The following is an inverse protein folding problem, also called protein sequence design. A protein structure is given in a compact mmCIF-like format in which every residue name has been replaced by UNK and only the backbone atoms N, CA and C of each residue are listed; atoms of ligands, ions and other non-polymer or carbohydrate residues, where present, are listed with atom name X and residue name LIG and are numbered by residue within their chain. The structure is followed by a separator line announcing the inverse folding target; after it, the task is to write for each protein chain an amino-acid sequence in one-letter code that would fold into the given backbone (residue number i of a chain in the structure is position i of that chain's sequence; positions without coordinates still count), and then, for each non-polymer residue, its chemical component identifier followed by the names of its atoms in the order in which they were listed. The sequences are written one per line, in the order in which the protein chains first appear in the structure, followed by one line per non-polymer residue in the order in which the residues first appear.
data_IF_191279656401
#
_entry.id   IF_191279656401
#
_cell.length_a   1.000
_cell.length_b   1.000
_cell.length_c   1.000
_cell.angle_alpha   90.00
_cell.angle_beta   90.00
_cell.angle_gamma   90.00
#
_symmetry.space_group_name_H-M   'P 1'
#
loop_
_entity.id
_entity.type
_entity.pdbx_description
1 polymer ?
#
# COMPACT_ATOMS: atom_id res chain seq x y z
N UNK A 1 12.35 -10.30 -9.31
CA UNK A 1 13.58 -10.15 -7.67
C UNK A 1 12.09 -9.47 -7.55
N UNK A 2 11.43 -8.42 -7.85
CA UNK A 2 10.21 -8.35 -6.75
C UNK A 2 9.45 -8.65 -6.78
N UNK A 3 8.63 -9.21 -7.33
CA UNK A 3 7.47 -10.29 -7.38
C UNK A 3 7.90 -11.53 -6.30
N UNK A 4 8.91 -12.09 -6.13
CA UNK A 4 9.48 -13.30 -5.45
C UNK A 4 9.64 -12.42 -3.81
N UNK A 5 9.92 -11.56 -3.94
CA UNK A 5 10.19 -10.82 -2.40
C UNK A 5 9.15 -11.02 -1.86
N UNK A 6 7.59 -10.11 -2.73
CA UNK A 6 6.63 -9.51 -2.36
C UNK A 6 5.50 -10.94 -1.93
N UNK A 7 5.74 -11.85 -2.46
CA UNK A 7 5.26 -13.25 -2.34
C UNK A 7 5.78 -13.98 -0.92
N UNK A 8 7.47 -13.60 -0.92
CA UNK A 8 7.74 -14.58 0.00
C UNK A 8 7.02 -13.95 1.58
N UNK A 9 7.44 -12.35 1.56
CA UNK A 9 6.53 -11.33 2.60
C UNK A 9 5.61 -12.14 3.15
N UNK A 10 4.61 -12.12 1.69
CA UNK A 10 2.90 -12.29 1.73
C UNK A 10 3.16 -13.76 2.63
N UNK A 11 3.94 -15.17 2.44
CA UNK A 11 3.89 -16.47 3.03
C UNK A 11 3.92 -16.27 4.31
N UNK A 12 5.09 -15.29 4.61
CA UNK A 12 5.78 -15.23 5.89
C UNK A 12 4.49 -15.09 7.04
N UNK A 13 4.12 -13.39 6.48
CA UNK A 13 2.82 -13.24 7.00
C UNK A 13 1.60 -13.81 7.24
N UNK A 14 1.08 -14.60 6.56
CA UNK A 14 0.25 -15.75 6.14
C UNK A 14 0.50 -16.79 7.60
N UNK A 15 1.87 -16.80 7.91
CA UNK A 15 2.35 -18.07 8.90
C UNK A 15 2.35 -17.54 9.97
N UNK A 16 2.18 -16.62 10.28
CA UNK A 16 1.98 -15.99 11.74
C UNK A 16 3.19 -16.44 12.81
N UNK A 17 2.92 -17.62 13.78
CA UNK A 17 3.78 -17.71 14.88
C UNK A 17 4.92 -18.77 14.31
N UNK A 18 4.15 -19.40 13.35
CA UNK A 18 5.38 -20.37 12.57
C UNK A 18 5.96 -20.03 11.27
N UNK A 19 5.73 -18.11 11.62
CA UNK A 19 6.89 -17.69 10.20
C UNK A 19 8.39 -17.81 11.02
N UNK A 20 9.40 -18.29 9.88
CA UNK A 20 10.66 -18.05 9.96
C UNK A 20 11.70 -16.89 10.38
N UNK A 21 11.78 -16.54 11.57
CA UNK A 21 12.00 -15.19 11.68
C UNK A 21 13.99 -15.11 10.45
N UNK A 22 14.61 -16.12 10.45
CA UNK A 22 15.70 -15.72 9.63
C UNK A 22 15.52 -15.73 8.23
N UNK A 23 13.97 -15.93 7.50
CA UNK A 23 13.73 -15.79 6.02
C UNK A 23 13.74 -14.08 6.21
N UNK A 24 12.94 -14.06 7.23
CA UNK A 24 12.83 -11.97 7.19
C UNK A 24 13.87 -11.60 6.99
N UNK A 25 14.91 -11.85 8.09
CA UNK A 25 16.19 -11.09 8.48
C UNK A 25 17.02 -11.18 6.85
N UNK A 26 16.78 -12.30 6.12
CA UNK A 26 17.09 -12.36 5.34
C UNK A 26 16.74 -11.58 3.97
N UNK A 27 15.68 -11.05 3.96
CA UNK A 27 14.63 -10.54 3.15
C UNK A 27 15.03 -9.15 3.58
N UNK A 28 15.43 -8.55 4.63
CA UNK A 28 15.59 -7.36 5.14
C UNK A 28 17.45 -7.18 4.49
N UNK A 29 18.26 -7.86 4.95
CA UNK A 29 19.21 -7.74 4.14
C UNK A 29 19.26 -7.28 2.26
N UNK A 30 18.89 -8.44 2.17
CA UNK A 30 18.62 -8.57 0.65
C UNK A 30 18.37 -7.40 0.02
N UNK A 31 16.71 -6.49 0.96
CA UNK A 31 16.60 -5.79 0.11
C UNK A 31 17.42 -4.16 0.43
N UNK A 32 17.94 -4.35 1.56
CA UNK A 32 19.14 -3.40 2.23
C UNK A 32 20.04 -3.33 0.77
N UNK A 33 20.68 -4.22 0.28
CA UNK A 33 21.83 -4.28 -0.47
C UNK A 33 21.11 -3.81 -1.71
N UNK A 34 19.90 -4.00 -1.71
CA UNK A 34 19.38 -3.64 -3.63
C UNK A 34 19.47 -2.03 -3.42
N UNK A 35 19.07 -1.40 -2.18
CA UNK A 35 19.00 -0.05 -2.35
C UNK A 35 20.15 0.56 -2.17
N UNK A 36 20.97 -0.35 -1.35
CA UNK A 36 22.09 0.54 -1.20
C UNK A 36 23.25 0.10 -2.56
N UNK A 37 23.13 -0.64 -3.53
CA UNK A 37 23.95 -0.51 -4.73
C UNK A 37 23.00 0.55 -5.48
N UNK A 38 22.07 0.14 -5.55
CA UNK A 38 21.05 1.82 -6.66
C UNK A 38 22.12 2.70 -6.09
N UNK A 39 22.10 3.32 -5.24
CA UNK A 39 22.50 4.50 -4.69
C UNK A 39 23.78 4.52 -4.97
N UNK A 40 24.85 3.55 -4.20
CA UNK A 40 26.18 3.47 -5.08
C UNK A 40 26.78 3.94 -6.42
N UNK A 41 26.05 2.81 -7.47
CA UNK A 41 26.16 2.63 -8.86
C UNK A 41 25.57 4.25 -9.61
N UNK A 42 24.47 4.78 -8.51
CA UNK A 42 24.47 5.97 -9.49
C UNK A 42 24.70 7.63 -8.36
N UNK A 43 25.60 7.63 -7.69
CA UNK A 43 25.56 8.31 -6.72
C UNK A 43 25.98 9.96 -6.88
N UNK A 44 27.11 9.49 -8.59
CA UNK A 44 26.98 11.14 -8.99
C UNK A 44 25.71 11.82 -9.37
N UNK A 45 24.54 11.22 -9.71
CA UNK A 45 23.47 11.69 -10.05
C UNK A 45 22.22 12.15 -8.89
N UNK A 46 23.28 12.07 -7.40
CA UNK A 46 22.34 12.29 -5.95
C UNK A 46 20.91 11.97 -5.84
N UNK A 47 20.64 10.77 -6.71
CA UNK A 47 19.29 10.83 -6.89
C UNK A 47 18.37 10.43 -5.24
N UNK A 48 19.36 10.50 -4.37
CA UNK A 48 18.78 10.39 -2.69
C UNK A 48 17.96 12.10 -2.75
N UNK A 49 18.33 12.68 -3.18
CA UNK A 49 17.81 14.41 -3.30
C UNK A 49 16.22 13.82 -3.59
N UNK A 50 15.84 13.16 -3.97
CA UNK A 50 14.71 12.97 -4.80
C UNK A 50 13.65 12.08 -3.38
N UNK A 51 14.08 11.22 -2.40
CA UNK A 51 13.44 11.00 -1.16
C UNK A 51 13.09 12.11 -0.37
N UNK A 52 13.97 13.55 -0.71
CA UNK A 52 13.36 14.24 0.22
C UNK A 52 12.88 15.39 -0.73
N UNK A 53 11.71 14.93 -1.17
CA UNK A 53 10.87 15.79 -2.31
C UNK A 53 11.67 16.72 -3.32
N UNK A 54 13.04 16.86 -3.58
CA UNK A 54 13.79 17.56 -4.21
C UNK A 54 14.30 17.59 -5.68
N UNK A 55 14.72 18.10 -6.47
CA UNK A 55 14.61 17.65 -7.87
C UNK A 55 16.12 17.30 -7.83
N UNK A 56 16.63 16.23 -8.62
CA UNK A 56 18.03 14.97 -8.85
C UNK A 56 18.66 16.11 -9.74
N UNK A 57 20.61 16.52 -8.88
CA UNK A 57 21.01 16.78 -9.98
C UNK A 57 21.50 16.38 -11.30
N UNK A 58 20.68 16.98 -12.47
CA UNK A 58 21.12 16.60 -13.80
C UNK A 58 21.74 17.44 -14.80
N UNK A 59 22.76 17.52 -15.48
CA UNK A 59 23.46 18.29 -16.77
C UNK A 59 22.26 18.65 -17.60
N UNK A 60 21.58 18.06 -17.97
CA UNK A 60 20.17 18.25 -18.97
C UNK A 60 19.32 17.35 -18.16
N UNK A 61 18.06 17.79 -18.56
CA UNK A 61 16.26 17.65 -17.73
C UNK A 61 15.83 17.67 -19.32
N UNK A 62 16.06 15.86 -19.67
CA UNK A 62 15.27 15.45 -20.91
C UNK A 62 14.04 14.39 -20.06
N UNK A 63 13.50 14.23 -20.76
CA UNK A 63 12.10 13.76 -20.92
C UNK A 63 12.42 12.05 -20.02
N UNK A 64 12.99 12.20 -20.89
CA UNK A 64 13.65 10.02 -20.59
C UNK A 64 14.54 10.17 -19.47
N UNK A 65 15.25 11.48 -18.78
CA UNK A 65 16.10 11.40 -17.86
C UNK A 65 14.92 11.39 -16.56
N UNK A 66 14.09 12.25 -16.83
CA UNK A 66 12.88 12.02 -15.65
C UNK A 66 11.72 10.85 -15.75
N UNK A 67 11.72 9.96 -16.62
CA UNK A 67 11.16 9.10 -16.52
C UNK A 67 11.97 7.95 -15.91
N UNK A 68 12.73 7.97 -16.55
CA UNK A 68 13.85 6.96 -15.52
C UNK A 68 14.27 7.46 -13.82
N UNK A 69 14.11 8.52 -13.90
CA UNK A 69 14.28 8.75 -12.26
C UNK A 69 13.12 8.51 -11.33
N UNK A 70 11.89 8.64 -11.80
CA UNK A 70 10.71 8.71 -11.19
C UNK A 70 10.81 7.04 -11.04
N UNK A 71 11.28 6.37 -12.11
CA UNK A 71 11.00 4.72 -12.09
C UNK A 71 12.18 4.34 -10.92
N UNK A 72 13.64 4.94 -11.13
CA UNK A 72 14.63 4.31 -10.06
C UNK A 72 14.04 4.62 -8.14
N UNK A 73 13.24 5.86 -8.35
CA UNK A 73 12.93 6.11 -7.33
C UNK A 73 11.59 5.22 -6.47
N UNK A 74 10.70 5.49 -8.03
CA UNK A 74 9.41 3.97 -7.77
C UNK A 74 9.98 2.79 -7.04
N UNK A 75 11.13 2.60 -7.50
CA UNK A 75 11.54 1.19 -7.26
C UNK A 75 12.45 0.92 -6.03
N UNK A 76 13.16 2.07 -5.51
CA UNK A 76 13.39 2.01 -4.30
C UNK A 76 12.65 2.20 -2.83
N UNK A 77 10.92 2.83 -3.53
CA UNK A 77 10.38 3.19 -2.24
C UNK A 77 9.76 1.39 -2.11
N UNK A 78 9.38 1.31 -3.26
CA UNK A 78 8.82 -0.36 -2.80
C UNK A 78 9.28 -1.21 -2.12
N UNK A 79 10.48 -1.24 -2.24
CA UNK A 79 11.70 -2.01 -1.58
C UNK A 79 12.32 -1.58 0.11
N UNK A 80 12.17 0.26 0.35
CA UNK A 80 11.42 0.16 1.51
C UNK A 80 10.45 -0.23 2.40
N UNK A 81 9.46 0.10 1.52
CA UNK A 81 8.17 -0.51 2.23
C UNK A 81 7.96 -2.02 1.93
N UNK A 82 8.96 -2.81 1.88
CA UNK A 82 8.72 -4.14 1.74
C UNK A 82 9.36 -4.76 2.95
N UNK A 83 10.45 -3.67 3.33
CA UNK A 83 11.63 -4.03 4.43
C UNK A 83 11.17 -3.62 5.66
N UNK A 84 10.41 -2.39 5.65
CA UNK A 84 9.35 -1.99 6.95
C UNK A 84 8.11 -2.97 7.01
N UNK A 85 7.92 -3.84 6.17
CA UNK A 85 6.84 -4.66 6.59
C UNK A 85 7.42 -5.60 7.03
N UNK A 86 8.57 -6.05 6.41
CA UNK A 86 9.72 -7.45 6.89
C UNK A 86 9.86 -7.17 8.51
N UNK A 87 9.95 -5.97 9.15
CA UNK A 87 10.45 -5.07 10.37
C UNK A 87 9.42 -5.28 11.20
N UNK A 88 8.13 -4.64 10.31
CA UNK A 88 7.00 -5.07 11.29
C UNK A 88 6.36 -6.61 11.39
N UNK A 89 6.60 -7.96 10.29
CA UNK A 89 6.42 -9.04 10.83
C UNK A 89 7.64 -9.63 11.62
N UNK A 90 8.76 -9.39 11.58
CA UNK A 90 9.98 -9.31 12.50
C UNK A 90 9.50 -9.17 14.16
N UNK A 91 8.60 -8.04 14.76
CA UNK A 91 8.41 -7.83 15.58
C UNK A 91 7.61 -8.79 16.62
N UNK A 92 8.09 -8.63 18.28
CA UNK A 92 7.35 -9.68 18.78
C UNK A 92 5.55 -9.45 19.12
N UNK A 93 5.07 -9.77 19.68
CA UNK A 93 3.55 -10.04 20.41
C UNK A 93 3.79 -9.19 21.58
N UNK A 94 4.56 -8.73 21.88
CA UNK A 94 5.00 -7.83 23.18
C UNK A 94 4.95 -6.37 22.67
N UNK A 95 5.28 -6.24 21.05
CA UNK A 95 5.72 -4.80 20.96
C UNK A 95 4.41 -4.58 19.77
N UNK A 96 3.28 -5.29 18.81
CA UNK A 96 2.45 -5.04 18.14
C UNK A 96 1.67 -6.69 18.46
N UNK A 97 0.36 -6.34 18.55
CA UNK A 97 -0.67 -7.57 18.97
C UNK A 97 -0.76 -7.74 17.60
N UNK A 98 -1.02 -9.06 17.33
CA UNK A 98 -1.56 -9.82 15.72
C UNK A 98 -2.71 -8.81 14.78
N UNK A 99 -3.68 -9.10 15.67
CA UNK A 99 -4.65 -8.10 15.36
C UNK A 99 -4.65 -6.77 14.44
N UNK A 100 -3.45 -5.92 15.21
CA UNK A 100 -2.96 -4.44 14.75
C UNK A 100 -2.04 -4.74 13.48
N UNK A 101 -1.63 -5.50 12.89
CA UNK A 101 -0.58 -5.85 11.72
C UNK A 101 -1.13 -6.11 10.98
N UNK A 102 -2.08 -6.17 10.21
CA UNK A 102 -3.05 -6.05 9.11
C UNK A 102 -3.15 -4.70 8.79
N UNK A 103 -3.49 -4.22 10.07
CA UNK A 103 -3.97 -2.24 10.31
C UNK A 103 -2.53 -1.84 10.11
N UNK A 104 -1.27 -2.10 10.26
CA UNK A 104 -0.02 -1.23 9.82
C UNK A 104 0.00 -1.23 8.64
N UNK A 105 -0.13 -2.83 7.93
CA UNK A 105 0.64 -3.24 6.32
C UNK A 105 -0.04 -2.20 5.52
N UNK A 106 -1.47 -2.13 5.97
CA UNK A 106 -2.08 -1.65 4.38
C UNK A 106 -1.60 -0.18 4.77
N UNK A 107 -1.78 0.94 6.15
CA UNK A 107 -1.76 1.79 6.63
C UNK A 107 -0.27 2.46 5.67
N UNK A 108 0.94 1.49 5.91
CA UNK A 108 2.37 1.68 5.54
C UNK A 108 2.07 1.43 3.76
N UNK A 109 1.35 0.71 3.58
CA UNK A 109 1.06 0.68 2.15
C UNK A 109 0.49 1.95 1.25
N UNK A 110 -0.43 2.37 2.68
CA UNK A 110 -1.46 4.00 1.64
C UNK A 110 -0.34 4.73 1.62
N UNK A 111 0.81 5.16 3.01
CA UNK A 111 1.53 6.23 2.77
C UNK A 111 2.64 6.09 2.25
N UNK A 112 3.01 4.58 1.17
CA UNK A 112 3.90 4.59 0.50
C UNK A 112 3.61 5.48 -1.37
N UNK A 113 2.08 4.74 -1.32
CA UNK A 113 1.34 4.64 -2.68
C UNK A 113 1.33 6.76 -2.34
N UNK A 114 0.84 7.55 -1.46
CA UNK A 114 1.01 8.75 -1.52
C UNK A 114 2.19 9.58 -1.33
N UNK A 115 2.78 8.76 -0.99
CA UNK A 115 4.40 9.29 -1.48
C UNK A 115 5.20 9.34 -2.14
N UNK A 116 4.83 8.04 -3.03
CA UNK A 116 5.30 7.90 -4.84
C UNK A 116 4.48 8.84 -5.40
N UNK A 117 3.19 9.51 -4.87
CA UNK A 117 2.77 10.39 -6.10
C UNK A 117 2.87 11.56 -6.08
N UNK A 118 3.74 11.92 -4.92
CA UNK A 118 4.16 13.45 -4.32
C UNK A 118 5.56 13.72 -5.23
N UNK A 119 6.80 12.10 -4.96
CA UNK A 119 7.88 12.38 -6.01
C UNK A 119 8.00 13.03 -7.64
N UNK A 120 7.21 12.40 -8.52
CA UNK A 120 7.33 12.29 -9.63
C UNK A 120 6.97 14.44 -9.94
N UNK A 121 6.51 14.97 -8.50
CA UNK A 121 5.87 16.37 -9.11
C UNK A 121 7.31 17.25 -9.13
N UNK A 122 7.80 17.51 -7.69
CA UNK A 122 9.29 18.31 -8.54
C UNK A 122 9.80 18.27 -9.33
N UNK A 123 9.96 17.01 -9.76
CA UNK A 123 10.86 16.29 -11.50
C UNK A 123 10.25 17.09 -12.38
N UNK A 124 8.72 16.81 -12.54
CA UNK A 124 7.88 17.32 -13.58
C UNK A 124 7.69 18.73 -13.62
N UNK A 125 7.90 19.74 -12.32
CA UNK A 125 7.37 20.71 -12.64
C UNK A 125 9.04 21.67 -12.69
N UNK A 126 9.94 20.83 -12.67
CA UNK A 126 11.17 21.88 -12.68
C UNK A 126 11.40 21.49 -14.68
N UNK A 127 11.23 20.41 -15.23
CA UNK A 127 11.24 20.10 -16.68
C UNK A 127 10.31 20.73 -17.42
N UNK A 128 8.75 21.31 -16.73
CA UNK A 128 8.35 22.12 -17.38
C UNK A 128 8.67 23.63 -17.07
N UNK A 129 9.02 24.35 -15.91
CA UNK A 129 9.78 25.23 -15.86
C UNK A 129 11.07 25.73 -16.64
N UNK A 130 11.46 24.86 -17.24
CA UNK A 130 12.78 24.86 -17.97
C UNK A 130 12.09 25.10 -19.37
N UNK A 131 10.93 24.60 -19.64
CA UNK A 131 10.61 24.87 -21.13
C UNK A 131 9.40 26.35 -21.82
N UNK A 132 8.40 26.76 -20.51
CA UNK A 132 8.26 27.65 -20.98
C UNK A 132 7.03 27.85 -19.92
N UNK A 133 7.13 29.33 -19.17
CA UNK A 133 6.04 30.12 -18.06
C UNK A 133 4.87 29.48 -17.79
N UNK A 134 4.06 29.29 -18.90
CA UNK A 134 2.42 28.88 -19.28
C UNK A 134 2.67 27.18 -18.92
N UNK A 135 4.08 26.51 -19.13
CA UNK A 135 4.25 25.00 -18.80
C UNK A 135 4.51 24.83 -17.43
N UNK A 136 4.74 25.84 -16.38
CA UNK A 136 4.36 26.10 -14.70
C UNK A 136 3.09 25.84 -14.36
N UNK A 137 2.10 26.80 -14.75
CA UNK A 137 0.89 26.81 -14.27
C UNK A 137 -0.25 25.50 -14.52
N UNK A 138 0.02 25.15 -16.45
CA UNK A 138 -0.24 23.69 -16.40
C UNK A 138 0.14 22.43 -15.79
N UNK A 139 0.95 22.39 -15.50
CA UNK A 139 1.82 21.40 -14.69
C UNK A 139 1.17 20.96 -13.12
N UNK A 140 1.39 22.58 -12.79
CA UNK A 140 0.89 22.38 -11.14
C UNK A 140 -0.46 22.04 -11.08
N UNK A 141 -1.18 22.54 -11.61
CA UNK A 141 -2.60 22.27 -12.22
C UNK A 141 -2.85 20.50 -12.42
N UNK A 142 -1.81 19.99 -13.04
CA UNK A 142 -2.56 18.69 -13.51
C UNK A 142 -1.84 17.86 -12.69
N UNK A 143 -0.92 18.09 -12.14
CA UNK A 143 -0.06 17.40 -10.78
C UNK A 143 -1.16 17.54 -9.50
N UNK A 144 -1.76 19.18 -9.22
CA UNK A 144 -3.04 18.92 -7.79
C UNK A 144 -4.24 18.19 -8.37
N UNK A 145 -4.71 18.30 -10.01
CA UNK A 145 -5.77 17.28 -10.05
C UNK A 145 -5.29 16.29 -10.05
N UNK A 146 -4.39 15.63 -10.58
CA UNK A 146 -3.74 14.45 -10.41
C UNK A 146 -4.14 13.45 -8.88
N UNK A 147 -3.04 14.14 -8.18
CA UNK A 147 -3.65 13.84 -6.59
C UNK A 147 -4.90 13.91 -6.02
N UNK A 148 -5.29 15.89 -6.08
CA UNK A 148 -6.61 15.35 -5.61
C UNK A 148 -7.68 14.04 -6.40
N UNK A 149 -7.17 13.04 -7.45
CA UNK A 149 -8.09 12.51 -8.10
C UNK A 149 -7.99 10.80 -7.31
N UNK A 150 -6.79 10.99 -7.06
CA UNK A 150 -5.78 9.39 -6.67
C UNK A 150 -6.46 9.53 -4.94
N UNK A 151 -6.10 10.43 -4.21
CA UNK A 151 -6.63 10.68 -3.07
C UNK A 151 -7.73 10.19 -2.88
N UNK A 152 -8.55 11.26 -3.38
CA UNK A 152 -10.00 10.50 -3.49
C UNK A 152 -10.31 8.78 -3.42
N UNK A 153 -9.68 8.60 -4.97
CA UNK A 153 -9.85 6.93 -5.17
C UNK A 153 -9.33 6.44 -4.16
N UNK A 154 -8.22 6.78 -3.33
CA UNK A 154 -7.60 5.86 -2.40
C UNK A 154 -8.46 5.83 -1.02
N UNK A 155 -9.27 7.27 -0.47
CA UNK A 155 -9.84 7.40 0.65
C UNK A 155 -11.14 5.78 0.12
N UNK A 156 -11.63 6.31 -1.00
CA UNK A 156 -13.15 5.48 -1.71
C UNK A 156 -12.77 3.98 -1.36
N UNK A 157 -11.56 3.62 -1.72
CA UNK A 157 -11.27 2.06 -2.20
C UNK A 157 -10.93 1.88 -0.58
N UNK A 158 -10.20 2.23 0.20
CA UNK A 158 -10.68 1.34 1.67
C UNK A 158 -11.73 1.51 2.53
N UNK A 159 -13.42 2.00 1.79
CA UNK A 159 -14.08 1.73 2.74
C UNK A 159 -15.19 0.84 2.07
N UNK A 160 -15.02 -0.12 0.90
CA UNK A 160 -15.96 -0.68 0.16
C UNK A 160 -15.58 -1.94 0.04
N UNK A 161 -16.00 -3.09 1.08
CA UNK A 161 -15.85 -4.29 1.48
C UNK A 161 -17.40 -4.95 1.61
N UNK A 162 -18.05 -3.92 1.51
CA UNK A 162 -19.70 -4.14 1.72
C UNK A 162 -20.16 -3.16 2.07
N UNK A 163 -21.54 -2.83 2.70
CA UNK A 163 -22.27 -1.90 2.35
C UNK A 163 -22.93 -1.78 3.95
N UNK A 164 -23.50 -0.81 4.19
CA UNK A 164 -24.22 -0.74 5.42
C UNK A 164 -25.56 -0.84 5.31
N UNK A 165 -26.38 -1.97 6.09
CA UNK A 165 -27.26 -2.42 6.09
C UNK A 165 -28.28 -1.82 6.77
N UNK A 166 -29.11 -1.56 6.00
CA UNK A 166 -30.57 -1.36 6.87
C UNK A 166 -31.02 -1.75 8.08
N UNK A 167 -31.57 -0.67 9.17
CA UNK A 167 -32.08 -1.36 10.39
C UNK A 167 -33.25 -2.47 10.08
N UNK A 168 -33.64 -2.61 9.42
CA UNK A 168 -34.56 -3.44 9.08
C UNK A 168 -33.55 -5.31 8.47
N UNK A 169 -32.66 -4.82 7.56
CA UNK A 169 -31.86 -6.15 7.54
C UNK A 169 -30.93 -6.38 8.31
N UNK A 170 -30.74 -5.71 9.09
CA UNK A 170 -30.37 -6.04 10.24
C UNK A 170 -31.17 -7.29 11.43
N UNK A 171 -32.20 -6.84 11.73
CA UNK A 171 -33.68 -7.29 12.37
C UNK A 171 -33.84 -8.70 12.01
N UNK A 172 -33.71 -8.94 10.35
CA UNK A 172 -34.02 -9.92 9.67
C UNK A 172 -33.07 -11.22 9.65
N UNK A 173 -31.85 -10.26 9.95
CA UNK A 173 -30.45 -11.36 10.48
C UNK A 173 -29.80 -12.02 11.37
N UNK A 174 -31.03 -11.50 12.23
CA UNK A 174 -31.54 -11.54 13.56
C UNK A 174 -30.29 -11.65 14.83
N UNK A 175 -29.62 -9.78 13.91
CA UNK A 175 -28.80 -8.79 15.34
C UNK A 175 -27.65 -9.40 15.50
N UNK A 176 -27.29 -10.66 15.79
CA UNK A 176 -26.26 -11.51 16.39
C UNK A 176 -25.15 -11.88 15.04
N UNK A 177 -23.56 -11.79 15.34
CA UNK A 177 -22.70 -11.80 14.39
C UNK A 177 -22.58 -13.50 14.62
N UNK A 178 -22.34 -13.69 13.21
CA UNK A 178 -22.38 -15.54 12.97
C UNK A 178 -21.06 -15.73 13.49
N UNK A 179 -19.78 -14.66 13.55
CA UNK A 179 -18.55 -14.78 14.06
C UNK A 179 -18.10 -14.77 15.43
N UNK A 180 -18.77 -14.23 15.75
CA UNK A 180 -18.60 -14.06 17.69
C UNK A 180 -19.39 -14.34 18.34
N UNK A 181 -20.72 -14.47 17.67
CA UNK A 181 -22.35 -15.12 17.93
C UNK A 181 -22.64 -13.86 19.21
N UNK A 182 -21.79 -13.00 19.77
CA UNK A 182 -22.38 -11.36 19.92
C UNK A 182 -23.13 -10.38 19.17
N UNK A 183 -23.68 -9.15 19.89
CA UNK A 183 -24.52 -8.04 19.55
C UNK A 183 -23.72 -7.70 18.44
N UNK A 184 -24.19 -7.71 16.66
CA UNK A 184 -23.36 -6.65 15.28
C UNK A 184 -23.23 -5.54 16.13
N UNK A 185 -21.78 -5.30 16.31
CA UNK A 185 -21.23 -3.95 16.23
C UNK A 185 -20.59 -3.62 14.71
N UNK A 186 -20.67 -2.28 14.49
CA UNK A 186 -20.72 -1.45 13.31
C UNK A 186 -20.88 -2.51 11.72
N UNK A 187 -22.02 -3.01 11.65
CA UNK A 187 -22.53 -3.96 10.85
C UNK A 187 -22.33 -3.69 9.19
N UNK A 188 -21.64 -4.69 8.63
CA UNK A 188 -21.02 -4.29 7.30
C UNK A 188 -22.08 -6.22 6.45
N UNK A 189 -23.08 -5.19 5.82
CA UNK A 189 -23.29 -6.22 4.35
C UNK A 189 -22.39 -6.78 3.18
N UNK A 190 -22.20 -7.80 2.95
CA UNK A 190 -21.43 -8.30 1.73
C UNK A 190 -22.37 -8.38 1.02
N UNK A 191 -22.02 -8.15 -0.73
CA UNK A 191 -22.56 -8.71 -2.01
C UNK A 191 -23.50 -9.64 -1.41
N UNK A 192 -23.32 -10.61 -1.21
CA UNK A 192 -23.92 -12.36 -0.50
C UNK A 192 -24.83 -12.05 0.00
N UNK A 193 -24.93 -11.01 0.75
CA UNK A 193 -25.90 -10.41 1.59
C UNK A 193 -25.57 -10.80 3.05
N UNK A 194 -24.63 -11.37 3.34
CA UNK A 194 -24.69 -11.95 4.88
C UNK A 194 -23.60 -10.66 5.35
N UNK A 195 -24.26 -10.73 6.98
CA UNK A 195 -23.92 -9.30 8.09
C UNK A 195 -23.15 -9.65 8.82
N UNK A 196 -21.96 -8.91 9.34
CA UNK A 196 -21.56 -9.29 10.49
C UNK A 196 -20.70 -8.32 10.85
N UNK A 197 -20.00 -8.44 11.71
CA UNK A 197 -19.15 -7.19 12.35
C UNK A 197 -17.92 -6.88 11.23
N UNK A 198 -18.35 -5.65 11.60
CA UNK A 198 -16.99 -5.15 10.61
C UNK A 198 -15.68 -5.84 11.23
N UNK A 199 -15.18 -5.55 12.54
CA UNK A 199 -13.64 -6.12 12.87
C UNK A 199 -13.75 -7.42 12.69
N UNK A 200 -15.15 -8.51 12.93
CA UNK A 200 -15.03 -9.82 12.43
C UNK A 200 -14.99 -10.24 11.33
N UNK A 201 -15.63 -9.48 10.41
CA UNK A 201 -15.17 -9.98 9.05
C UNK A 201 -14.17 -9.64 8.63
N UNK A 202 -13.38 -8.49 8.66
CA UNK A 202 -12.15 -7.80 9.10
C UNK A 202 -11.21 -8.74 8.80
N UNK A 203 -11.24 -9.54 10.35
CA UNK A 203 -10.29 -10.75 10.64
C UNK A 203 -10.64 -12.08 9.51
N UNK A 204 -11.41 -12.32 9.29
CA UNK A 204 -11.99 -13.28 8.05
C UNK A 204 -11.10 -13.10 6.69
N UNK A 205 -10.79 -12.02 6.43
CA UNK A 205 -10.61 -11.33 5.15
C UNK A 205 -8.65 -11.59 5.17
N UNK A 206 -8.21 -11.30 6.75
CA UNK A 206 -7.14 -11.23 6.47
C UNK A 206 -6.54 -12.79 6.10
N UNK A 207 -7.91 -14.25 6.03
CA UNK A 207 -6.89 -15.27 5.81
C UNK A 207 -7.77 -15.63 4.70
N UNK A 208 -8.81 -15.18 4.59
CA UNK A 208 -10.05 -16.20 3.28
C UNK A 208 -10.95 -14.94 2.75
N UNK A 209 -10.32 -14.53 1.46
CA UNK A 209 -11.37 -13.46 0.45
C UNK A 209 -12.35 -13.81 -0.05
N UNK A 210 -13.31 -14.89 0.76
CA UNK A 210 -14.80 -15.12 0.77
C UNK A 210 -15.79 -14.94 1.78
N UNK A 211 -16.81 -14.88 1.70
CA UNK A 211 -18.02 -15.26 2.55
C UNK A 211 -17.19 -16.21 4.11
N UNK A 212 -17.86 -16.02 5.12
CA UNK A 212 -17.88 -17.35 5.94
C UNK A 212 -18.97 -17.97 5.88
N UNK A 213 -19.62 -17.90 5.52
CA UNK A 213 -21.27 -18.33 5.72
C UNK A 213 -21.67 -19.22 4.37
N UNK A 214 -21.34 -18.79 3.23
CA UNK A 214 -21.37 -19.06 1.43
C UNK A 214 -20.38 -19.27 1.09
N UNK A 215 -19.42 -18.71 1.43
CA UNK A 215 -18.14 -18.82 0.32
C UNK A 215 -18.12 -17.93 -0.93
N UNK A 216 -19.02 -17.15 -0.93
CA UNK A 216 -18.61 -16.56 -2.07
C UNK A 216 -17.47 -15.16 -2.27
N UNK A 217 -17.00 -15.54 -3.55
CA UNK A 217 -16.11 -14.41 -3.53
C UNK A 217 -16.06 -13.04 -3.41
N UNK A 218 -15.38 -12.69 -2.65
CA UNK A 218 -15.08 -10.90 -2.50
C UNK A 218 -14.52 -10.54 -3.11
N UNK A 219 -14.90 -9.50 -4.46
CA UNK A 219 -13.77 -8.85 -5.54
C UNK A 219 -13.35 -7.98 -4.61
N UNK A 220 -13.39 -7.20 -3.89
CA UNK A 220 -13.68 -5.87 -2.98
C UNK A 220 -13.23 -5.96 -1.31
N UNK A 221 -12.10 -6.86 -1.12
CA UNK A 221 -11.58 -7.31 0.39
C UNK A 221 -10.31 -5.99 0.81
N UNK A 222 -10.25 -5.87 1.81
CA UNK A 222 -9.32 -4.77 1.86
C UNK A 222 -7.56 -5.11 1.61
N UNK A 223 -7.49 -4.18 0.26
CA UNK A 223 -5.97 -4.72 0.14
C UNK A 223 -5.17 -4.57 0.65
N UNK A 224 -3.86 -4.97 0.77
CA UNK A 224 -2.37 -5.21 1.39
C UNK A 224 -2.35 -5.76 2.87
N UNK A 225 -3.66 -5.87 3.63
CA UNK A 225 -3.56 -6.29 4.93
C UNK A 225 -2.88 -7.60 4.95
N UNK A 226 -2.26 -8.50 3.65
CA UNK A 226 -2.03 -9.45 3.21
C UNK A 226 -0.44 -9.21 3.47
N UNK A 227 0.09 -7.71 3.83
CA UNK A 227 1.28 -7.22 3.84
C UNK A 227 1.86 -7.20 2.15
N UNK A 228 1.41 -7.61 0.93
CA UNK A 228 1.57 -7.33 -0.06
C UNK A 228 1.80 -6.10 -0.25
N UNK A 229 2.98 -5.93 -0.96
CA UNK A 229 2.58 -4.43 -1.77
C UNK A 229 2.73 -4.25 -3.51
N UNK A 230 1.77 -3.06 -4.13
CA UNK A 230 1.62 -2.78 -5.17
C UNK A 230 2.76 -2.80 -6.29
N UNK A 231 2.71 -3.56 -7.29
CA UNK A 231 3.20 -3.49 -8.62
C UNK A 231 2.88 -2.38 -9.50
N UNK A 232 2.22 -1.66 -9.54
CA UNK A 232 1.68 -0.72 -10.15
C UNK A 232 2.56 0.42 -10.01
N UNK A 233 3.14 1.30 -11.51
CA UNK A 233 4.10 2.08 -11.34
C UNK A 233 3.38 3.41 -11.65
N UNK A 234 3.96 4.68 -10.31
CA UNK A 234 2.94 5.73 -10.69
C UNK A 234 4.27 6.94 -11.33
N UNK A 235 3.55 7.19 -12.71
CA UNK A 235 4.76 7.47 -13.49
C UNK A 235 4.36 9.12 -13.93
N UNK A 236 3.41 9.13 -13.11
CA UNK A 236 2.80 10.75 -12.98
C UNK A 236 2.40 10.92 -11.76
#
# INVERSE_FOLDING_TARGET
TFVHGNNTVRRQVALKERRQFRILLWMIIFLLGNVLFIYYVFHEQQLYRCLYLMAANFKECTIWNVFWVVGITDYVIRFVTMMLKCLIASLCKRVIAFKMRGKYYMFLEHLSQLYRMLIPIPLWSKYFSENDDVGHVFSVASVAIYFAIKVCLLIFKQIQYGTTPTKEELIESGALCPICQEEIKEPIKLDCKHIFCDDCISLWFDRERSCPLCRARIAHGPMWRDGSTSAFIQVF
#
